data_IF_424351897491
#
_entry.id   IF_424351897491
#
_cell.length_a   1.000
_cell.length_b   1.000
_cell.length_c   1.000
_cell.angle_alpha   90.00
_cell.angle_beta   90.00
_cell.angle_gamma   90.00
#
_symmetry.space_group_name_H-M   'P 1'
#
loop_
_entity.id
_entity.type
_entity.pdbx_description
1 polymer ?
#
# COMPACT_ATOMS: atom_id res chain seq x y z
N UNK A 1 0.78 -5.32 -1.93
CA UNK A 1 1.06 -5.38 -3.20
C UNK A 1 -0.27 -4.21 -4.22
N UNK A 2 0.25 -4.17 -5.07
CA UNK A 2 -0.77 -2.63 -5.57
C UNK A 2 -1.09 -3.61 -6.89
N UNK A 3 -2.03 -4.15 -6.33
CA UNK A 3 -3.29 -4.72 -7.52
C UNK A 3 -4.22 -4.15 -8.12
N UNK A 4 -3.91 -3.40 -9.60
CA UNK A 4 -5.01 -2.74 -10.24
C UNK A 4 -5.98 -3.54 -11.37
N UNK A 5 -7.26 -4.03 -10.86
CA UNK A 5 -8.40 -4.64 -10.51
C UNK A 5 -9.23 -3.91 -11.81
N UNK A 6 -9.67 -3.80 -12.81
CA UNK A 6 -10.80 -2.81 -13.37
C UNK A 6 -10.98 -4.27 -14.10
N UNK A 7 -12.79 -4.29 -13.04
CA UNK A 7 -13.62 -4.91 -13.60
C UNK A 7 -14.52 -5.25 -12.61
N UNK A 8 -16.03 -5.12 -12.09
CA UNK A 8 -17.17 -5.09 -11.31
C UNK A 8 -17.61 -6.24 -12.32
N UNK A 9 -17.57 -7.39 -12.35
CA UNK A 9 -18.23 -8.67 -12.21
C UNK A 9 -17.55 -10.12 -11.46
N UNK A 10 -17.90 -10.01 -10.66
CA UNK A 10 -17.09 -11.15 -9.37
C UNK A 10 -18.29 -12.74 -9.50
N UNK A 11 -18.19 -13.32 -11.19
CA UNK A 11 -18.70 -14.39 -11.08
C UNK A 11 -17.90 -15.40 -11.87
N UNK A 12 -16.62 -15.30 -11.71
CA UNK A 12 -15.31 -16.23 -12.17
C UNK A 12 -14.50 -16.40 -10.83
N UNK A 13 -15.23 -16.64 -9.76
CA UNK A 13 -14.19 -17.92 -8.47
C UNK A 13 -14.52 -18.96 -8.79
N UNK A 14 -14.47 -20.11 -9.78
CA UNK A 14 -14.41 -21.51 -9.59
C UNK A 14 -13.35 -21.83 -10.53
N UNK A 15 -12.55 -22.47 -9.64
CA UNK A 15 -12.04 -23.89 -9.75
C UNK A 15 -10.97 -24.04 -11.14
N UNK A 16 -9.64 -24.76 -10.26
CA UNK A 16 -8.35 -25.21 -11.16
C UNK A 16 -7.81 -24.97 -12.09
N UNK A 17 -6.14 -24.87 -11.49
CA UNK A 17 -5.57 -25.09 -12.74
C UNK A 17 -5.56 -24.33 -14.29
N UNK A 18 -5.27 -23.36 -14.04
CA UNK A 18 -4.93 -22.91 -15.63
C UNK A 18 -4.22 -21.82 -16.15
N UNK A 19 -3.40 -22.06 -17.24
CA UNK A 19 -2.04 -21.00 -18.01
C UNK A 19 -2.80 -19.93 -18.12
N UNK A 20 -2.49 -18.71 -18.15
CA UNK A 20 -3.55 -17.56 -18.44
C UNK A 20 -2.67 -17.15 -19.59
N UNK A 21 -2.97 -17.01 -21.27
CA UNK A 21 -2.83 -15.98 -22.08
C UNK A 21 -3.83 -15.53 -22.62
N UNK A 22 -3.86 -14.00 -22.17
CA UNK A 22 -5.26 -13.28 -22.45
C UNK A 22 -4.55 -12.28 -23.25
N UNK A 23 -5.07 -12.36 -24.81
CA UNK A 23 -4.83 -11.24 -26.04
C UNK A 23 -5.93 -10.34 -25.92
N UNK A 24 -6.11 -8.79 -25.69
CA UNK A 24 -6.80 -7.72 -25.76
C UNK A 24 -7.87 -7.26 -24.83
N UNK A 25 -7.90 -6.17 -24.60
CA UNK A 25 -7.14 -4.79 -24.39
C UNK A 25 -6.65 -4.68 -22.95
N UNK A 26 -5.91 -4.94 -22.78
CA UNK A 26 -4.80 -4.20 -21.62
C UNK A 26 -4.86 -4.06 -20.41
N UNK A 27 -5.11 -5.10 -19.78
CA UNK A 27 -4.90 -5.41 -18.68
C UNK A 27 -3.17 -5.12 -18.23
N UNK A 28 -3.02 -4.16 -17.32
CA UNK A 28 -1.83 -3.33 -17.23
C UNK A 28 -1.62 -4.53 -15.59
N UNK A 29 -0.62 -4.89 -16.06
CA UNK A 29 0.55 -5.81 -14.65
C UNK A 29 1.61 -5.36 -14.69
N UNK A 30 1.73 -4.72 -13.18
CA UNK A 30 3.19 -4.07 -12.93
C UNK A 30 3.61 -5.41 -11.42
N UNK A 31 4.75 -6.26 -11.94
CA UNK A 31 5.33 -7.02 -10.92
C UNK A 31 6.65 -6.58 -11.20
N UNK A 32 7.13 -5.81 -9.85
CA UNK A 32 8.35 -5.27 -9.42
C UNK A 32 9.44 -6.24 -8.76
N UNK A 33 9.06 -7.37 -8.22
CA UNK A 33 10.05 -8.27 -6.98
C UNK A 33 9.33 -9.60 -7.56
N UNK A 34 10.02 -10.60 -7.37
CA UNK A 34 9.64 -12.34 -7.64
C UNK A 34 8.83 -12.77 -6.87
N UNK A 35 8.62 -12.32 -5.72
CA UNK A 35 8.18 -12.49 -4.22
C UNK A 35 7.45 -10.88 -3.69
N UNK A 36 7.96 -10.51 -2.14
CA UNK A 36 7.06 -8.90 -1.77
C UNK A 36 8.44 -8.41 -2.48
N UNK A 37 8.18 -7.36 -2.64
CA UNK A 37 8.78 -5.73 -2.56
C UNK A 37 9.58 -5.51 -1.17
N UNK A 38 10.69 -5.02 -1.72
CA UNK A 38 11.78 -4.85 -0.13
C UNK A 38 10.72 -3.59 0.60
N UNK A 39 10.84 -3.82 1.73
CA UNK A 39 10.56 -2.48 2.71
C UNK A 39 11.15 -1.15 2.21
N UNK A 40 10.10 -0.46 2.37
CA UNK A 40 10.59 1.29 1.75
C UNK A 40 12.16 1.79 2.37
N UNK A 41 12.35 1.00 3.37
CA UNK A 41 13.69 1.55 4.06
C UNK A 41 14.79 1.07 3.46
N UNK A 42 14.56 -0.33 2.42
CA UNK A 42 15.26 -1.14 1.97
C UNK A 42 15.57 -0.89 0.81
N UNK A 43 14.73 -0.20 0.04
CA UNK A 43 14.12 -0.32 -1.19
C UNK A 43 15.08 0.61 -2.23
N UNK A 44 15.76 0.31 -3.05
CA UNK A 44 16.46 1.37 -4.10
C UNK A 44 15.26 2.58 -4.73
N UNK A 45 16.08 3.68 -4.27
CA UNK A 45 15.04 4.64 -4.69
C UNK A 45 15.69 5.73 -6.16
N UNK A 46 16.32 4.90 -6.22
CA UNK A 46 17.38 5.37 -8.09
C UNK A 46 16.29 5.26 -9.07
N UNK A 47 16.67 5.45 -10.57
CA UNK A 47 15.48 5.27 -10.79
C UNK A 47 15.81 4.26 -11.99
N UNK A 48 16.53 3.43 -11.30
CA UNK A 48 16.32 2.13 -11.57
C UNK A 48 15.67 0.86 -10.82
N UNK A 49 15.46 1.44 -9.02
CA UNK A 49 14.38 0.91 -8.07
C UNK A 49 13.16 0.66 -8.71
N UNK A 50 13.12 0.67 -7.36
CA UNK A 50 11.03 -0.28 -7.37
C UNK A 50 10.40 0.67 -7.12
N UNK A 51 9.30 1.14 -7.78
CA UNK A 51 8.41 2.25 -7.62
C UNK A 51 7.82 2.36 -6.23
N UNK A 52 7.69 3.37 -5.45
CA UNK A 52 6.96 3.30 -4.01
C UNK A 52 5.21 3.51 -4.59
N UNK A 53 4.97 2.95 -3.36
CA UNK A 53 3.36 2.63 -3.24
C UNK A 53 2.52 3.85 -3.59
N UNK A 54 2.57 4.78 -3.37
CA UNK A 54 2.35 6.11 -3.80
C UNK A 54 2.40 6.29 -5.38
N UNK A 55 3.74 6.21 -6.02
CA UNK A 55 3.59 5.98 -7.47
C UNK A 55 3.08 5.11 -7.99
N UNK A 56 2.81 3.80 -7.63
CA UNK A 56 2.29 2.75 -8.32
C UNK A 56 0.84 3.32 -7.87
N UNK A 57 0.11 3.67 -7.05
CA UNK A 57 -0.94 4.47 -6.71
C UNK A 57 -1.79 5.27 -7.76
N UNK A 58 -0.14 6.69 -8.11
CA UNK A 58 -0.86 7.64 -9.16
C UNK A 58 -0.69 6.96 -10.31
N UNK A 59 -0.16 5.96 -10.38
CA UNK A 59 -0.24 5.57 -11.82
C UNK A 59 -1.38 4.64 -12.44
N UNK A 60 -1.78 3.99 -11.14
CA UNK A 60 -3.29 3.13 -11.07
C UNK A 60 -4.26 3.97 -11.34
N UNK A 61 -4.35 5.21 -10.59
CA UNK A 61 -5.52 6.36 -10.59
C UNK A 61 -5.66 7.34 -12.58
N UNK A 62 -4.40 7.23 -12.91
CA UNK A 62 -4.10 7.67 -13.99
C UNK A 62 -4.66 6.78 -14.98
N UNK A 63 -4.79 5.43 -15.12
CA UNK A 63 -5.54 4.56 -16.11
C UNK A 63 -7.11 4.41 -15.77
N UNK A 64 -7.32 4.76 -14.18
CA UNK A 64 -8.45 4.10 -14.14
C UNK A 64 -9.40 5.06 -14.33
N UNK A 65 -8.90 6.32 -13.88
CA UNK A 65 -10.05 7.89 -14.14
C UNK A 65 -10.31 7.55 -15.53
N UNK A 66 -9.69 6.64 -16.25
CA UNK A 66 -10.15 7.10 -17.67
C UNK A 66 -11.52 6.50 -17.98
N UNK A 67 -12.14 5.67 -16.95
CA UNK A 67 -13.57 5.18 -17.18
C UNK A 67 -14.44 6.07 -16.66
N UNK A 68 -15.66 6.43 -17.83
CA UNK A 68 -16.42 7.34 -16.99
C UNK A 68 -17.94 6.51 -15.97
N UNK A 69 -17.49 5.56 -15.69
CA UNK A 69 -18.38 4.40 -15.32
C UNK A 69 -18.02 4.42 -13.96
N UNK A 70 -16.92 5.48 -13.16
CA UNK A 70 -16.24 4.88 -12.10
C UNK A 70 -15.10 3.58 -11.95
N UNK A 71 -14.67 3.90 -11.31
CA UNK A 71 -13.77 2.39 -10.94
C UNK A 71 -13.73 1.90 -9.54
N UNK A 72 -12.90 0.99 -9.12
CA UNK A 72 -12.43 0.50 -7.66
C UNK A 72 -11.24 0.14 -7.80
N UNK A 73 -10.43 0.71 -6.63
CA UNK A 73 -8.95 0.54 -6.67
C UNK A 73 -9.07 0.24 -5.08
N UNK A 74 -8.21 -1.02 -4.74
CA UNK A 74 -7.56 -1.50 -3.63
C UNK A 74 -5.57 -1.35 -3.95
N UNK A 75 -5.59 -0.79 -2.45
CA UNK A 75 -4.42 -0.31 -2.19
C UNK A 75 -4.28 -0.86 -0.65
N UNK A 76 -2.86 -1.36 -0.78
CA UNK A 76 -2.12 -2.08 -0.19
C UNK A 76 -1.04 -2.71 0.64
N UNK A 77 -0.50 -1.81 1.70
CA UNK A 77 1.21 -1.74 2.74
C UNK A 77 0.88 -2.97 3.26
N UNK A 78 0.81 -4.08 2.35
CA UNK A 78 1.02 -5.04 3.10
C UNK A 78 2.38 -5.81 3.71
N UNK A 79 3.45 -4.76 4.01
CA UNK A 79 4.59 -5.18 4.30
C UNK A 79 4.70 -4.36 5.96
N UNK A 80 3.38 -3.53 6.58
CA UNK A 80 3.37 -3.14 7.60
C UNK A 80 3.22 -4.89 8.29
N UNK A 81 2.50 -5.84 8.07
CA UNK A 81 2.00 -7.17 8.47
C UNK A 81 2.98 -7.70 8.75
N UNK A 82 4.20 -7.61 8.03
CA UNK A 82 5.82 -8.54 7.73
C UNK A 82 6.64 -7.93 8.83
N UNK A 83 6.66 -6.88 8.86
CA UNK A 83 7.34 -6.12 9.48
C UNK A 83 6.76 -6.39 11.35
N UNK A 84 6.05 -6.35 11.26
CA UNK A 84 5.14 -6.56 12.74
C UNK A 84 5.80 -7.88 13.22
N UNK A 85 5.44 -9.25 12.14
CA UNK A 85 5.62 -10.43 12.87
C UNK A 85 7.26 -10.96 12.53
N UNK A 86 8.08 -9.64 11.90
CA UNK A 86 9.60 -9.63 12.49
C UNK A 86 9.86 -9.16 13.75
N UNK A 87 8.90 -8.65 14.27
CA UNK A 87 8.99 -7.29 15.78
C UNK A 87 10.11 -6.53 15.67
N UNK A 88 9.84 -5.92 13.97
CA UNK A 88 10.37 -4.93 13.44
C UNK A 88 9.71 -3.41 13.88
N UNK A 89 9.26 -2.69 15.02
CA UNK A 89 8.80 -1.70 14.46
C UNK A 89 8.77 -0.66 14.13
N UNK A 90 10.13 -0.09 13.28
CA UNK A 90 10.62 0.77 12.70
C UNK A 90 10.33 0.44 11.70
N UNK A 91 10.19 -0.50 10.54
CA UNK A 91 9.71 -1.00 9.57
C UNK A 91 8.61 -0.63 9.45
N UNK A 92 7.79 -1.24 10.58
CA UNK A 92 6.22 -1.48 10.77
C UNK A 92 5.92 -0.02 10.73
N UNK A 93 6.33 0.69 11.38
CA UNK A 93 5.62 2.68 11.55
C UNK A 93 6.21 3.02 9.82
N UNK A 94 7.78 3.10 9.54
CA UNK A 94 7.55 3.21 8.27
C UNK A 94 6.83 2.85 6.66
N UNK A 95 6.14 1.50 6.91
CA UNK A 95 5.57 1.24 5.70
C UNK A 95 4.24 2.09 6.02
N UNK A 96 3.66 1.97 7.45
CA UNK A 96 2.64 3.24 7.66
C UNK A 96 2.61 4.17 7.14
N UNK A 97 4.01 4.83 7.02
CA UNK A 97 3.18 6.19 6.26
C UNK A 97 3.53 6.02 5.08
N UNK A 98 4.37 4.99 4.70
CA UNK A 98 3.90 4.79 3.05
C UNK A 98 2.68 4.47 2.35
N UNK A 99 1.98 4.05 3.45
CA UNK A 99 0.59 3.88 3.17
C UNK A 99 -0.34 5.29 3.32
N UNK A 100 -0.04 5.91 4.13
CA UNK A 100 -0.07 7.79 4.34
C UNK A 100 0.36 8.10 2.98
N UNK A 101 1.25 8.60 2.55
CA UNK A 101 1.99 8.62 1.27
C UNK A 101 1.16 8.37 0.31
N UNK A 102 0.13 7.04 0.07
CA UNK A 102 -0.32 6.60 -0.94
C UNK A 102 -1.69 7.42 -0.73
N UNK A 103 -2.19 7.54 0.51
CA UNK A 103 -3.50 7.71 0.76
C UNK A 103 -3.64 9.64 0.13
N UNK A 104 -2.75 9.93 0.64
CA UNK A 104 -2.65 11.16 0.15
C UNK A 104 -2.36 11.61 -1.38
N UNK A 105 -1.57 10.80 -2.00
CA UNK A 105 -2.02 10.83 -3.15
C UNK A 105 -3.43 10.57 -3.91
N UNK A 106 -4.35 9.63 -3.01
CA UNK A 106 -5.35 9.59 -3.72
C UNK A 106 -6.22 10.68 -3.77
N UNK A 107 -6.34 11.51 -2.12
CA UNK A 107 -6.83 12.49 -2.21
C UNK A 107 -6.47 13.53 -2.99
N UNK A 108 -5.40 13.87 -3.51
CA UNK A 108 -4.92 14.97 -4.55
C UNK A 108 -5.63 14.96 -5.76
N UNK A 109 -5.65 13.19 -6.34
CA UNK A 109 -5.86 12.76 -7.27
C UNK A 109 -7.40 12.83 -7.90
N UNK A 110 -8.62 12.75 -6.34
CA UNK A 110 -10.15 12.23 -7.20
C UNK A 110 -10.85 13.58 -6.38
N UNK A 111 -11.87 13.31 -6.77
CA UNK A 111 -12.73 14.37 -6.37
C UNK A 111 -13.56 13.86 -5.17
N UNK A 112 -13.55 14.05 -4.18
CA UNK A 112 -13.90 13.25 -2.94
C UNK A 112 -15.37 13.39 -2.07
N UNK A 113 -16.54 14.36 -3.29
CA UNK A 113 -17.61 14.54 -3.22
C UNK A 113 -18.47 13.21 -4.00
N UNK A 114 -17.57 12.73 -4.80
CA UNK A 114 -18.03 11.61 -5.76
C UNK A 114 -17.00 10.24 -5.57
N UNK A 115 -15.83 10.19 -4.92
CA UNK A 115 -15.34 9.47 -3.90
C UNK A 115 -15.51 9.07 -3.07
N UNK A 116 -16.02 7.64 -2.52
CA UNK A 116 -15.93 6.59 -0.96
C UNK A 116 -14.84 6.66 -0.87
N UNK A 117 -13.96 6.75 0.17
CA UNK A 117 -12.48 6.40 0.27
C UNK A 117 -12.35 5.57 1.53
N UNK A 118 -12.40 5.00 1.56
CA UNK A 118 -12.07 3.47 2.95
C UNK A 118 -10.38 2.85 3.37
N UNK A 119 -10.81 3.51 4.65
CA UNK A 119 -8.76 3.12 5.13
C UNK A 119 -9.43 2.81 6.28
N UNK A 120 -8.95 1.22 6.18
CA UNK A 120 -9.06 -0.37 7.64
C UNK A 120 -7.18 -1.07 7.70
N UNK A 121 -7.27 -1.57 8.41
CA UNK A 121 -6.69 -2.92 8.76
C UNK A 121 -7.44 -4.20 8.61
N UNK A 122 -6.84 -5.16 7.94
CA UNK A 122 -7.38 -6.28 7.79
C UNK A 122 -7.40 -6.91 9.43
N UNK A 123 -6.38 -7.30 10.52
CA UNK A 123 -5.96 -6.98 11.41
C UNK A 123 -5.05 -6.35 12.44
N UNK A 124 -4.91 -6.68 13.75
CA UNK A 124 -3.87 -5.89 14.61
C UNK A 124 -2.80 -6.63 14.57
N UNK A 125 -2.29 -6.49 15.27
CA UNK A 125 -0.90 -6.89 16.22
C UNK A 125 -0.49 -7.12 17.79
N UNK A 126 0.19 -7.70 18.05
CA UNK A 126 0.62 -7.37 19.54
C UNK A 126 1.68 -6.05 20.22
N UNK A 127 1.97 -5.25 18.83
CA UNK A 127 2.62 -3.67 19.28
C UNK A 127 1.98 -2.95 20.44
N UNK A 128 2.34 -2.88 21.51
CA UNK A 128 2.22 -2.48 22.86
C UNK A 128 2.66 -0.53 22.72
N UNK A 129 2.71 0.27 22.91
CA UNK A 129 2.96 1.94 23.22
C UNK A 129 3.23 1.94 24.77
N UNK A 130 4.06 2.02 25.31
CA UNK A 130 4.27 2.28 26.70
C UNK A 130 5.05 3.41 27.30
N UNK A 131 5.08 3.32 28.39
CA UNK A 131 6.50 4.47 28.86
C UNK A 131 5.34 5.16 30.19
N UNK A 132 6.31 5.36 31.07
CA UNK A 132 6.43 6.14 32.65
C UNK A 132 6.39 7.10 32.45
N UNK A 133 6.33 8.42 32.20
CA UNK A 133 6.51 9.60 32.14
C UNK A 133 7.46 10.12 30.65
N UNK A 134 7.49 9.62 29.59
CA UNK A 134 7.92 10.09 28.45
C UNK A 134 7.24 11.22 27.74
N UNK A 135 8.54 12.57 28.15
CA UNK A 135 7.85 13.49 27.49
C UNK A 135 7.21 13.71 26.13
N UNK A 136 6.35 14.69 25.74
CA UNK A 136 5.66 14.96 24.74
C UNK A 136 7.07 15.79 23.77
N UNK A 137 7.04 14.89 22.44
CA UNK A 137 7.92 15.03 21.48
C UNK A 137 9.20 14.11 21.40
N UNK A 138 9.21 13.19 22.22
CA UNK A 138 10.25 11.94 22.16
C UNK A 138 10.38 11.13 21.14
N UNK A 139 11.77 10.74 20.46
CA UNK A 139 11.37 9.87 19.13
C UNK A 139 10.76 8.39 19.63
N UNK A 140 9.51 8.22 19.12
CA UNK A 140 9.45 6.59 19.29
C UNK A 140 10.49 5.58 19.08
N UNK A 141 11.31 5.71 18.56
CA UNK A 141 12.38 4.94 18.99
C UNK A 141 13.48 5.08 19.51
N UNK A 142 13.18 6.46 20.07
CA UNK A 142 14.68 7.19 20.58
C UNK A 142 14.82 6.67 22.10
N UNK A 143 15.99 6.96 22.54
CA UNK A 143 16.32 6.78 24.03
C UNK A 143 15.54 8.31 25.00
N UNK A 144 15.07 8.00 25.84
CA UNK A 144 14.38 8.96 26.68
C UNK A 144 14.94 10.18 26.64
N UNK A 145 15.21 11.50 26.25
CA UNK A 145 15.60 12.60 26.77
C UNK A 145 15.04 13.50 27.44
N UNK A 146 15.29 13.84 28.58
CA UNK A 146 15.12 14.66 29.44
C UNK A 146 15.35 16.13 28.88
N UNK A 147 13.53 16.71 29.42
CA UNK A 147 13.52 18.08 29.03
C UNK A 147 14.08 18.98 30.04
#
# INVERSE_FOLDING_TARGET
>A
MATITHHANLEMLNSRNVKILMLYPMMRTGLFAYSHMDFEADRDKSPKGDPSLAEMTKKALSILQKNKKGFFLLVESGRIDHAHHYNNPYRALDETLVLEEALLAVLEAVDQSETLIVVTSDHSHVLTMGGLATPRGNPIFGKFIPI
#
